data_IF_907874406066
#
_entry.id   IF_907874406066
#
_cell.length_a   1.000
_cell.length_b   1.000
_cell.length_c   1.000
_cell.angle_alpha   90.00
_cell.angle_beta   90.00
_cell.angle_gamma   90.00
#
_symmetry.space_group_name_H-M   'P 1'
#
loop_
_entity.id
_entity.type
_entity.pdbx_description
1 polymer ?
#
# COMPACT_ATOMS: atom_id res chain seq x y z
N UNK A 1 -7.92 19.23 -0.39
CA UNK A 1 -7.36 20.51 -0.33
C UNK A 1 -6.36 20.37 -1.89
N UNK A 2 -5.21 19.45 -1.33
CA UNK A 2 -4.42 19.20 -2.84
C UNK A 2 -5.24 19.06 -4.20
N UNK A 3 -5.65 18.06 -4.78
CA UNK A 3 -6.51 17.68 -5.78
C UNK A 3 -7.36 19.04 -6.36
N UNK A 4 -8.00 19.75 -6.10
CA UNK A 4 -8.55 20.72 -5.90
C UNK A 4 -7.88 22.42 -6.44
N UNK A 5 -6.87 22.35 -6.28
CA UNK A 5 -5.49 22.89 -5.92
C UNK A 5 -4.55 23.34 -7.70
N UNK A 6 -4.56 22.11 -8.04
CA UNK A 6 -3.85 21.31 -9.18
C UNK A 6 -2.69 21.08 -8.92
N UNK A 7 -2.28 20.84 -7.62
CA UNK A 7 -1.16 20.12 -7.17
C UNK A 7 -1.66 18.57 -6.87
N UNK A 8 -0.77 18.00 -8.01
CA UNK A 8 -0.96 16.13 -7.53
C UNK A 8 -0.11 16.08 -6.63
N UNK A 9 -0.50 15.61 -5.87
CA UNK A 9 0.54 14.91 -4.57
C UNK A 9 1.15 13.43 -5.54
N UNK A 10 2.29 13.64 -6.12
CA UNK A 10 2.77 12.41 -6.58
C UNK A 10 3.92 11.66 -6.17
N UNK A 11 4.08 12.72 -4.47
CA UNK A 11 5.16 12.36 -2.86
C UNK A 11 3.91 10.54 -2.68
N UNK A 12 2.76 10.69 -2.64
CA UNK A 12 2.06 9.89 -2.24
C UNK A 12 1.84 8.38 -2.94
N UNK A 13 1.76 8.48 -4.74
CA UNK A 13 1.79 7.30 -5.36
C UNK A 13 3.33 6.88 -5.56
N UNK A 14 4.20 7.65 -5.18
CA UNK A 14 5.85 7.17 -4.53
C UNK A 14 5.23 5.92 -3.99
N UNK A 15 4.95 6.57 -2.39
CA UNK A 15 4.82 5.39 -1.15
C UNK A 15 4.00 5.06 -1.23
N UNK A 16 2.78 4.56 -1.83
CA UNK A 16 1.92 3.34 -2.56
C UNK A 16 2.86 2.59 -2.89
N UNK A 17 3.47 2.59 -3.84
CA UNK A 17 4.55 1.69 -4.86
C UNK A 17 5.18 1.07 -3.90
N UNK A 18 5.79 1.73 -2.96
CA UNK A 18 7.14 1.55 -2.15
C UNK A 18 6.10 0.15 -1.05
N UNK A 19 4.88 0.72 -0.40
CA UNK A 19 4.27 0.01 0.37
C UNK A 19 3.71 -1.18 -0.26
N UNK A 20 3.34 -1.46 -1.50
CA UNK A 20 2.59 -1.74 -2.41
C UNK A 20 3.55 -3.63 -2.80
N UNK A 21 4.77 -2.91 -3.03
CA UNK A 21 6.06 -3.61 -3.26
C UNK A 21 6.45 -4.88 -2.15
N UNK A 22 6.47 -3.90 -0.78
CA UNK A 22 6.85 -4.51 0.45
C UNK A 22 5.93 -5.24 0.70
N UNK A 23 4.45 -5.21 0.64
CA UNK A 23 3.18 -5.79 1.20
C UNK A 23 3.29 -7.55 0.21
N UNK A 24 3.29 -7.08 -0.56
CA UNK A 24 3.44 -8.22 -2.28
C UNK A 24 4.67 -9.26 -1.63
N UNK A 25 6.04 -8.51 -1.35
CA UNK A 25 6.97 -9.60 -1.45
C UNK A 25 6.94 -10.19 -0.12
N UNK A 26 6.76 -9.30 1.10
CA UNK A 26 5.95 -10.43 2.28
C UNK A 26 5.16 -11.38 2.23
N UNK A 27 3.72 -11.25 1.83
CA UNK A 27 2.64 -12.15 1.52
C UNK A 27 3.69 -13.33 0.31
N UNK A 28 3.89 -12.59 -0.49
CA UNK A 28 5.08 -14.02 -1.16
C UNK A 28 5.70 -14.61 -0.33
N UNK A 29 6.92 -14.27 0.58
CA UNK A 29 7.84 -15.19 1.45
C UNK A 29 6.70 -15.51 2.72
N UNK A 30 6.22 -15.06 3.50
CA UNK A 30 5.59 -15.63 4.59
C UNK A 30 3.79 -16.26 4.07
N UNK A 31 3.27 -16.27 2.94
CA UNK A 31 1.99 -16.63 3.02
C UNK A 31 1.28 -15.24 3.97
N UNK A 32 1.50 -14.88 5.24
CA UNK A 32 0.32 -13.88 5.95
C UNK A 32 0.11 -13.06 5.37
N UNK A 33 -1.14 -12.60 4.97
CA UNK A 33 -1.61 -11.30 4.59
C UNK A 33 -1.60 -10.12 5.62
N UNK A 34 -2.30 -10.64 7.19
CA UNK A 34 -1.54 -9.45 8.19
C UNK A 34 -0.55 -9.37 8.06
N UNK A 35 0.69 -9.67 8.18
CA UNK A 35 2.12 -9.59 8.20
C UNK A 35 2.34 -8.33 6.93
N UNK A 36 2.01 -8.85 6.00
CA UNK A 36 1.99 -8.14 4.67
C UNK A 36 1.40 -6.64 4.85
N UNK A 37 0.17 -6.51 5.35
CA UNK A 37 -0.78 -5.43 5.86
C UNK A 37 0.31 -4.18 6.71
N UNK A 38 0.59 -4.81 8.17
CA UNK A 38 1.95 -4.20 8.91
C UNK A 38 2.66 -3.70 7.99
N UNK A 39 3.73 -4.61 7.34
CA UNK A 39 4.86 -4.07 6.63
C UNK A 39 4.49 -3.15 6.05
N UNK A 40 3.28 -2.87 5.18
CA UNK A 40 3.04 -1.93 3.91
C UNK A 40 2.53 -0.68 4.68
N UNK A 41 1.85 -0.68 6.01
CA UNK A 41 1.95 0.60 6.78
C UNK A 41 3.28 0.96 7.52
N UNK A 42 4.14 0.30 7.67
CA UNK A 42 5.45 0.45 8.64
C UNK A 42 6.20 1.30 6.98
N UNK A 43 6.27 0.89 5.93
CA UNK A 43 6.85 1.22 5.21
C UNK A 43 5.86 2.99 4.66
N UNK A 44 4.66 2.94 4.60
CA UNK A 44 3.78 4.04 4.30
C UNK A 44 4.27 5.01 5.77
N UNK A 45 4.76 4.96 6.87
CA UNK A 45 4.73 5.92 7.68
C UNK A 45 6.76 6.10 7.98
N UNK A 46 7.38 5.35 7.72
CA UNK A 46 8.74 5.56 7.34
C UNK A 46 8.84 6.48 5.96
N UNK A 47 8.23 5.90 4.87
CA UNK A 47 8.49 7.02 3.66
C UNK A 47 8.02 8.47 4.14
N UNK A 48 6.64 8.24 4.79
CA UNK A 48 6.07 9.36 5.48
C UNK A 48 6.56 10.48 6.55
N UNK A 49 7.62 9.98 7.36
CA UNK A 49 8.61 10.73 8.28
C UNK A 49 9.73 11.61 7.88
N UNK A 50 10.39 10.70 6.15
CA UNK A 50 11.19 11.08 5.22
C UNK A 50 10.58 12.08 4.51
N UNK A 51 9.49 12.18 4.12
CA UNK A 51 8.65 13.20 3.39
C UNK A 51 8.90 14.25 4.44
N UNK A 52 8.27 13.99 5.53
CA UNK A 52 8.02 15.26 6.23
C UNK A 52 9.48 15.93 6.94
N UNK A 53 10.46 15.15 6.62
CA UNK A 53 11.79 16.08 7.12
C UNK A 53 11.99 16.89 5.84
N UNK A 54 11.72 16.21 4.92
CA UNK A 54 12.92 16.51 3.52
C UNK A 54 11.99 18.05 3.22
N UNK A 55 10.16 18.19 3.76
CA UNK A 55 9.40 19.33 3.65
C UNK A 55 9.51 20.43 4.72
N UNK A 56 9.61 19.80 5.98
CA UNK A 56 9.60 20.41 7.34
C UNK A 56 10.62 20.83 8.17
N UNK A 57 11.48 20.32 8.00
CA UNK A 57 13.00 20.59 8.20
C UNK A 57 13.78 21.38 7.37
N UNK A 58 13.65 20.45 6.34
CA UNK A 58 14.46 21.28 5.00
C UNK A 58 14.10 22.00 4.43
N UNK A 59 13.19 22.53 4.79
CA UNK A 59 12.03 23.43 4.08
C UNK A 59 11.53 23.35 2.56
N UNK A 60 12.24 21.71 1.95
CA UNK A 60 12.27 22.07 0.47
C UNK A 60 10.39 22.03 -0.35
N UNK A 61 10.30 22.75 -1.65
CA UNK A 61 9.41 22.80 -2.08
C UNK A 61 8.30 21.26 -2.45
N UNK A 62 7.30 21.27 -1.77
CA UNK A 62 6.59 20.03 -1.71
C UNK A 62 6.65 19.45 -2.77
N UNK A 63 6.00 19.82 -4.02
CA UNK A 63 5.80 19.56 -5.36
C UNK A 63 7.23 18.87 -5.89
N UNK A 64 8.46 19.82 -5.98
CA UNK A 64 9.74 18.96 -6.58
C UNK A 64 9.85 17.80 -5.35
N UNK A 65 9.71 17.97 -3.84
CA UNK A 65 10.67 16.96 -3.16
C UNK A 65 9.00 15.82 -3.61
N UNK A 66 8.00 15.71 -3.89
CA UNK A 66 7.43 14.77 -3.77
C UNK A 66 7.48 14.22 -5.00
N UNK A 67 7.24 14.68 -6.83
CA UNK A 67 8.01 14.13 -7.86
C UNK A 67 9.32 13.16 -7.08
N UNK A 68 10.34 14.08 -6.20
CA UNK A 68 11.25 12.47 -6.17
C UNK A 68 10.96 11.92 -5.43
N UNK A 69 10.36 11.92 -4.21
CA UNK A 69 9.67 10.61 -4.05
C UNK A 69 8.98 9.93 -4.64
N UNK A 70 8.29 10.25 -6.07
CA UNK A 70 7.58 9.21 -6.71
C UNK A 70 8.43 8.44 -7.80
N UNK A 71 9.85 9.31 -8.30
CA UNK A 71 10.74 8.50 -8.86
C UNK A 71 11.99 7.73 -8.29
N UNK A 72 11.54 8.01 -6.93
CA UNK A 72 12.46 7.15 -6.21
C UNK A 72 11.95 6.01 -5.98
N UNK A 73 10.34 5.83 -5.55
CA UNK A 73 9.47 4.90 -5.15
C UNK A 73 9.41 4.06 -6.56
N UNK A 74 9.26 4.90 -7.40
CA UNK A 74 9.15 3.99 -9.41
C UNK A 74 10.65 2.84 -9.23
N UNK A 75 11.75 3.69 -9.27
CA UNK A 75 12.58 2.89 -9.49
C UNK A 75 13.14 1.95 -8.85
N UNK A 76 12.65 2.28 -7.13
CA UNK A 76 13.24 1.19 -6.35
C UNK A 76 12.31 -0.48 -6.87
N UNK A 77 10.89 0.35 -6.70
CA UNK A 77 9.98 -0.69 -6.81
C UNK A 77 10.09 -1.92 -8.19
N UNK A 78 10.41 -0.77 -9.55
CA UNK A 78 11.12 -1.45 -10.32
C UNK A 78 12.18 -2.35 -10.50
N UNK A 79 13.27 -1.74 -9.68
CA UNK A 79 14.78 -2.67 -9.71
C UNK A 79 14.41 -3.54 -8.74
N UNK A 80 13.63 -3.73 -7.61
CA UNK A 80 13.38 -4.94 -6.09
C UNK A 80 12.58 -6.13 -7.16
N UNK A 81 11.50 -5.31 -7.92
CA UNK A 81 10.72 -6.53 -9.15
C UNK A 81 11.79 -7.45 -9.70
N UNK A 82 12.36 -6.37 -10.31
CA UNK A 82 12.98 -7.01 -11.54
C UNK A 82 14.02 -8.51 -11.01
N UNK A 83 14.70 -8.22 -9.60
CA UNK A 83 15.55 -8.87 -8.75
C UNK A 83 15.04 -10.10 -8.14
N UNK A 84 14.26 -9.54 -7.11
CA UNK A 84 13.97 -10.66 -6.40
C UNK A 84 12.17 -11.16 -6.81
N UNK A 85 11.77 -11.01 -7.47
CA UNK A 85 10.17 -11.82 -7.74
C UNK A 85 10.43 -11.89 -9.70
N UNK A 86 11.21 -10.95 -10.52
CA UNK A 86 11.24 -11.47 -11.88
C UNK A 86 9.68 -11.57 -12.56
N UNK A 87 9.21 -12.74 -12.76
CA UNK A 87 7.95 -13.08 -12.92
C UNK A 87 6.59 -12.81 -11.80
N UNK A 88 6.24 -12.18 -11.53
CA UNK A 88 4.63 -12.16 -10.78
C UNK A 88 4.18 -13.35 -10.55
N UNK A 89 3.99 -14.05 -9.15
CA UNK A 89 3.37 -14.90 -8.88
C UNK A 89 1.92 -14.65 -8.35
N UNK A 90 1.38 -15.18 -8.18
CA UNK A 90 -0.36 -14.91 -7.26
C UNK A 90 0.41 -14.90 -6.05
N UNK A 91 -0.40 -13.91 -5.41
CA UNK A 91 -0.08 -14.52 -3.70
C UNK A 91 -2.16 -14.83 -3.45
N UNK A 92 -2.28 -15.65 -2.51
CA UNK A 92 -4.10 -15.51 -1.92
C UNK A 92 -4.06 -14.18 -0.97
N UNK A 93 -4.84 -13.33 -1.38
CA UNK A 93 -5.33 -12.32 -1.02
C UNK A 93 -6.06 -12.37 0.67
N UNK A 94 -6.28 -10.87 1.03
CA UNK A 94 -7.74 -11.22 2.33
C UNK A 94 -8.39 -12.56 2.15
N UNK A 95 -8.30 -13.19 2.67
CA UNK A 95 -9.87 -13.99 2.77
C UNK A 95 -10.66 -13.64 3.38
N UNK A 96 -12.24 -13.72 2.56
CA UNK A 96 -13.31 -13.36 2.98
C UNK A 96 -13.78 -14.10 4.25
N UNK A 97 -13.45 -13.71 5.58
CA UNK A 97 -13.55 -14.23 6.39
C UNK A 97 -15.29 -14.43 6.83
N UNK A 98 -15.71 -15.67 6.31
CA UNK A 98 -17.31 -15.35 5.84
C UNK A 98 -17.41 -16.25 7.42
N UNK A 99 -18.69 -15.56 8.40
CA UNK A 99 -19.22 -16.28 9.47
C UNK A 99 -20.28 -17.49 9.00
N UNK A 100 -19.69 -18.68 9.43
CA UNK A 100 -20.85 -19.83 9.03
C UNK A 100 -21.94 -19.80 9.90
N UNK A 101 -23.31 -18.71 9.55
CA UNK A 101 -24.31 -19.07 10.01
C UNK A 101 -25.08 -17.38 9.56
N UNK A 102 -24.34 -16.61 9.17
CA UNK A 102 -25.14 -15.06 9.11
C UNK A 102 -24.56 -15.01 7.07
N UNK A 103 -23.53 -15.39 6.84
CA UNK A 103 -23.17 -15.29 5.24
C UNK A 103 -24.52 -16.30 4.30
N UNK A 104 -25.66 -16.68 4.86
CA UNK A 104 -26.25 -17.33 3.96
C UNK A 104 -27.64 -17.15 3.99
N UNK A 105 -27.54 -15.81 4.47
CA UNK A 105 -29.32 -14.91 4.35
C UNK A 105 -28.77 -14.74 2.95
N UNK A 106 -29.81 -14.84 2.08
CA UNK A 106 -29.88 -14.45 0.50
C UNK A 106 -30.35 -12.30 0.67
N UNK A 107 -29.49 -11.84 0.19
CA UNK A 107 -29.67 -10.28 0.15
C UNK A 107 -28.97 -9.69 1.55
N UNK A 108 -29.11 -10.40 2.52
CA UNK A 108 -28.41 -9.36 3.85
C UNK A 108 -27.33 -9.49 4.09
N UNK A 109 -27.41 -11.23 4.21
CA UNK A 109 -25.53 -12.04 4.57
C UNK A 109 -24.76 -11.73 3.61
N UNK A 110 -24.72 -11.20 2.05
CA UNK A 110 -23.63 -11.01 1.15
C UNK A 110 -23.12 -9.73 1.49
N UNK A 111 -24.34 -8.62 1.71
CA UNK A 111 -24.17 -6.93 1.62
C UNK A 111 -23.06 -6.74 3.50
N UNK A 112 -23.10 -7.47 4.17
CA UNK A 112 -22.65 -7.06 5.54
C UNK A 112 -21.25 -8.34 5.79
N UNK A 113 -22.12 -9.40 5.73
CA UNK A 113 -21.07 -10.96 6.02
C UNK A 113 -19.96 -11.49 5.55
N UNK A 114 -19.48 -10.87 4.52
CA UNK A 114 -18.56 -11.24 3.46
C UNK A 114 -17.21 -10.13 3.27
N UNK A 115 -17.15 -9.33 4.07
CA UNK A 115 -16.04 -8.43 4.29
C UNK A 115 -14.73 -8.87 4.51
N UNK A 116 -14.03 -8.76 3.70
CA UNK A 116 -12.62 -9.32 4.23
C UNK A 116 -12.43 -8.41 5.91
N UNK A 117 -11.18 -8.55 6.55
CA UNK A 117 -11.14 -8.36 7.95
C UNK A 117 -10.72 -6.38 7.49
N UNK A 118 -10.26 -6.07 6.63
CA UNK A 118 -10.02 -4.55 6.25
C UNK A 118 -11.28 -3.59 6.31
N UNK A 119 -12.35 -4.72 5.94
CA UNK A 119 -13.33 -3.45 6.08
C UNK A 119 -14.32 -3.88 7.00
N UNK A 120 -14.26 -4.76 7.53
CA UNK A 120 -14.57 -5.02 8.59
C UNK A 120 -13.64 -4.28 10.19
#
# INVERSE_FOLDING_TARGET
>A
VGQRAGVLNLGVEGVMLIGAYAAYNTALETGNVLAAVFVAVLMGVLMGAIYAFITVVMHAQQGISGIGIYLFGLGITDLLFQKQVGTPKPIDGLQSTSVPLLGDIPTVGEIFFRHNALVY
#
